data_IF_472874620054
#
_entry.id   IF_472874620054
#
_cell.length_a   1.000
_cell.length_b   1.000
_cell.length_c   1.000
_cell.angle_alpha   90.00
_cell.angle_beta   90.00
_cell.angle_gamma   90.00
#
_symmetry.space_group_name_H-M   'P 1'
#
loop_
_entity.id
_entity.type
_entity.pdbx_description
1 polymer ?
#
# COMPACT_ATOMS: atom_id res chain seq x y z
N UNK A 1 0.54 0.66 -1.96
CA UNK A 1 1.09 1.84 -1.20
C UNK A 1 1.75 2.13 -0.47
N UNK A 2 0.81 1.81 1.03
CA UNK A 2 1.80 1.86 2.41
C UNK A 2 3.25 0.94 2.11
N UNK A 3 2.75 0.11 2.30
CA UNK A 3 3.99 -1.22 2.02
C UNK A 3 5.36 -0.63 1.36
N UNK A 4 4.75 -0.09 0.01
CA UNK A 4 6.07 0.79 -0.70
C UNK A 4 6.29 2.15 -0.12
N UNK A 5 5.92 2.47 0.82
CA UNK A 5 6.36 3.93 1.22
C UNK A 5 6.96 3.67 2.10
N UNK A 6 7.24 1.99 3.08
CA UNK A 6 7.75 1.22 4.21
C UNK A 6 7.40 0.62 5.00
N UNK A 7 6.34 0.97 5.12
CA UNK A 7 5.34 -0.46 6.03
C UNK A 7 5.44 -1.49 6.03
N UNK A 8 5.51 -2.27 6.82
CA UNK A 8 5.47 -3.78 7.17
C UNK A 8 3.79 -5.00 6.84
N UNK A 9 2.93 -3.78 7.42
CA UNK A 9 1.48 -3.84 7.40
C UNK A 9 0.81 -2.92 7.14
N UNK A 10 -0.18 -3.26 7.00
CA UNK A 10 -1.50 -2.10 6.36
C UNK A 10 -2.78 -2.57 6.97
N UNK A 11 -3.19 -1.98 7.82
CA UNK A 11 -4.63 -1.87 8.94
C UNK A 11 -5.87 -1.31 7.88
N UNK A 12 -7.23 -2.08 8.75
CA UNK A 12 -8.49 -1.76 7.79
C UNK A 12 -9.44 -2.11 9.42
N UNK A 13 -10.08 -0.26 9.09
CA UNK A 13 -11.08 -0.37 10.50
C UNK A 13 -12.10 -0.24 9.85
N UNK A 14 -12.47 1.31 9.48
CA UNK A 14 -14.30 1.36 8.77
C UNK A 14 -14.38 0.52 8.02
N UNK A 15 -13.73 0.28 6.83
CA UNK A 15 -13.73 -0.62 5.53
C UNK A 15 -14.78 -1.81 5.78
N UNK A 16 -14.58 -2.42 7.09
CA UNK A 16 -14.20 -3.60 7.87
C UNK A 16 -16.14 -3.59 8.45
N UNK A 17 -16.20 -2.55 9.15
CA UNK A 17 -17.25 -2.63 9.95
C UNK A 17 -18.22 -2.76 9.76
N UNK A 18 -18.54 -1.90 8.42
CA UNK A 18 -20.20 -2.35 7.54
C UNK A 18 -20.41 -4.10 7.34
N UNK A 19 -18.91 -4.78 6.74
CA UNK A 19 -19.37 -6.00 6.39
C UNK A 19 -19.50 -6.85 7.94
N UNK A 20 -18.62 -6.69 8.44
CA UNK A 20 -19.06 -7.26 10.03
C UNK A 20 -20.74 -7.17 10.62
N UNK A 21 -20.78 -5.85 10.28
CA UNK A 21 -22.58 -6.05 11.02
C UNK A 21 -23.28 -6.68 9.80
N UNK A 22 -23.29 -6.95 8.88
CA UNK A 22 -23.85 -8.01 7.57
C UNK A 22 -23.41 -9.34 7.89
N UNK A 23 -22.45 -9.99 8.49
CA UNK A 23 -21.55 -11.19 9.25
C UNK A 23 -20.45 -11.81 8.60
N UNK A 24 -19.92 -12.76 9.16
CA UNK A 24 -18.75 -13.20 8.88
C UNK A 24 -18.73 -13.53 7.33
N UNK A 25 -19.39 -13.84 6.60
CA UNK A 25 -19.08 -13.99 5.31
C UNK A 25 -19.10 -12.81 4.42
N UNK A 26 -19.79 -11.48 5.14
CA UNK A 26 -19.32 -10.81 4.24
C UNK A 26 -18.21 -9.89 4.45
N UNK A 27 -17.45 -10.01 5.80
CA UNK A 27 -16.49 -9.75 6.07
C UNK A 27 -15.12 -10.52 5.05
N UNK A 28 -15.57 -11.66 4.93
CA UNK A 28 -14.63 -12.91 4.19
C UNK A 28 -13.92 -12.30 2.28
N UNK A 29 -16.10 -12.14 1.91
CA UNK A 29 -16.15 -11.23 0.44
C UNK A 29 -14.96 -10.52 0.71
N UNK A 30 -15.10 -9.37 1.20
CA UNK A 30 -14.20 -7.78 1.54
C UNK A 30 -12.80 -8.15 1.52
N UNK A 31 -12.30 -9.04 2.93
CA UNK A 31 -10.96 -9.50 2.82
C UNK A 31 -11.01 -10.00 1.50
N UNK A 32 -10.92 -11.01 0.57
CA UNK A 32 -10.43 -11.76 -0.67
C UNK A 32 -10.65 -10.27 -1.70
N UNK A 33 -11.72 -9.54 -2.00
CA UNK A 33 -11.44 -8.04 -2.63
C UNK A 33 -10.08 -7.45 -2.44
N UNK A 34 -10.04 -6.91 -0.77
CA UNK A 34 -8.69 -6.43 -0.49
C UNK A 34 -7.64 -7.09 -1.20
N UNK A 35 -7.55 -8.58 -0.84
CA UNK A 35 -6.39 -9.27 -1.30
C UNK A 35 -6.01 -9.50 -2.97
N UNK A 36 -7.09 -9.26 -3.73
CA UNK A 36 -7.12 -9.24 -5.05
C UNK A 36 -6.34 -7.99 -5.30
N UNK A 37 -6.85 -6.59 -4.75
CA UNK A 37 -6.73 -5.35 -5.26
C UNK A 37 -4.90 -5.30 -4.85
N UNK A 38 -4.86 -6.14 -4.12
CA UNK A 38 -2.62 -6.19 -3.47
C UNK A 38 -2.30 -6.87 -4.63
N UNK A 39 -2.82 -7.72 -4.94
CA UNK A 39 -2.35 -8.69 -5.90
C UNK A 39 -1.98 -8.40 -7.26
N UNK A 40 -3.57 -7.59 -7.69
CA UNK A 40 -3.52 -6.97 -9.04
C UNK A 40 -2.08 -5.37 -9.02
N UNK A 41 -2.37 -4.51 -7.75
CA UNK A 41 -1.15 -3.80 -7.66
C UNK A 41 0.17 -4.05 -7.85
N UNK A 42 0.79 -5.52 -6.88
CA UNK A 42 1.66 -5.90 -7.32
C UNK A 42 1.97 -6.46 -8.84
N UNK A 43 0.87 -7.13 -9.10
CA UNK A 43 1.54 -7.21 -11.00
C UNK A 43 1.54 -7.02 -11.64
N UNK A 44 0.99 -5.48 -11.72
CA UNK A 44 1.34 -4.18 -12.32
C UNK A 44 2.15 -3.64 -12.38
N UNK A 45 3.35 -4.03 -10.92
CA UNK A 45 4.34 -2.72 -10.22
C UNK A 45 5.59 -3.92 -10.87
N UNK A 46 5.25 -5.53 -11.61
CA UNK A 46 5.85 -6.37 -11.24
C UNK A 46 6.17 -6.64 -10.12
N UNK A 47 6.25 -6.71 -8.71
CA UNK A 47 6.44 -7.13 -7.35
C UNK A 47 5.89 -8.70 -7.32
N UNK A 48 6.99 -9.69 -7.60
CA UNK A 48 6.46 -10.90 -7.04
C UNK A 48 6.60 -11.48 -5.44
N UNK A 49 6.80 -10.80 -4.28
CA UNK A 49 6.74 -10.74 -3.24
C UNK A 49 6.28 -9.65 -2.30
N UNK A 50 5.90 -9.44 -1.32
CA UNK A 50 5.73 -8.08 -0.64
C UNK A 50 6.69 -7.26 -0.19
N UNK A 51 7.65 -7.85 0.15
CA UNK A 51 9.94 -7.44 0.47
C UNK A 51 9.98 -6.85 -1.68
N UNK A 52 9.49 -7.24 -2.50
CA UNK A 52 9.86 -6.92 -3.92
C UNK A 52 8.99 -5.82 -3.81
N UNK A 53 7.39 -5.72 -3.44
CA UNK A 53 6.32 -4.48 -3.57
C UNK A 53 7.13 -3.33 -2.09
N UNK A 54 8.04 -3.75 -1.45
CA UNK A 54 8.25 -2.54 -0.47
C UNK A 54 9.88 -1.70 -1.29
N UNK A 55 10.07 -2.53 -1.38
CA UNK A 55 11.69 -2.07 -2.84
C UNK A 55 10.32 -1.51 -3.78
N UNK A 56 9.13 -1.49 -4.35
CA UNK A 56 9.20 -1.20 -5.65
C UNK A 56 9.14 0.04 -5.97
N UNK A 57 9.65 1.02 -7.04
CA UNK A 57 9.95 1.93 -7.17
C UNK A 57 8.53 3.08 -7.35
N UNK A 58 8.24 4.60 -6.42
CA UNK A 58 7.01 4.77 -6.34
C UNK A 58 7.36 6.72 -6.49
N UNK A 59 6.71 7.60 -6.77
CA UNK A 59 6.71 9.03 -7.04
C UNK A 59 5.85 9.51 -5.48
N UNK A 60 6.27 10.28 -5.23
CA UNK A 60 5.67 11.31 -3.98
C UNK A 60 5.70 12.80 -4.40
N UNK A 61 4.42 13.25 -4.69
CA UNK A 61 3.76 14.16 -5.35
C UNK A 61 3.07 15.23 -4.12
N UNK A 62 2.97 16.75 -4.74
CA UNK A 62 2.25 17.57 -3.68
C UNK A 62 2.37 18.07 -2.49
N UNK A 63 1.55 17.91 -1.42
CA UNK A 63 1.33 18.71 -0.48
C UNK A 63 2.31 17.55 0.61
N UNK A 64 2.12 16.15 0.10
CA UNK A 64 3.13 14.94 0.66
C UNK A 64 4.53 15.08 0.73
N UNK A 65 4.55 15.84 -0.45
CA UNK A 65 6.62 15.88 -0.66
C UNK A 65 6.89 16.55 -0.34
N UNK A 66 6.16 17.92 -0.18
CA UNK A 66 6.26 19.23 0.38
C UNK A 66 7.07 19.26 1.53
N UNK A 67 5.68 18.67 2.61
CA UNK A 67 6.13 18.18 3.80
C UNK A 67 7.16 17.40 4.27
N UNK A 68 7.45 16.12 3.60
CA UNK A 68 8.66 15.31 3.44
C UNK A 68 10.07 16.22 3.12
N UNK A 69 10.16 16.99 2.33
CA UNK A 69 11.27 17.86 2.23
C UNK A 69 11.79 18.92 3.28
N UNK A 70 10.13 19.26 3.50
CA UNK A 70 10.78 20.38 4.70
C UNK A 70 11.51 19.88 6.18
N UNK A 71 10.81 18.27 6.55
CA UNK A 71 11.14 17.71 7.21
C UNK A 71 12.47 16.83 6.99
N UNK A 72 13.51 17.03 6.02
CA UNK A 72 14.79 16.55 5.50
C UNK A 72 14.55 14.99 4.90
N UNK A 73 13.26 14.47 4.73
CA UNK A 73 13.44 13.42 4.10
C UNK A 73 13.94 13.35 2.43
N UNK A 74 14.88 12.65 2.17
CA UNK A 74 15.00 11.76 1.03
C UNK A 74 14.30 11.17 -0.02
N UNK A 75 12.61 11.79 -0.46
CA UNK A 75 11.95 11.41 -1.54
C UNK A 75 12.64 10.91 -2.94
N UNK A 76 13.39 10.85 -3.33
CA UNK A 76 14.08 11.14 -4.52
C UNK A 76 14.40 9.38 -4.70
N UNK A 77 15.03 8.80 -3.47
CA UNK A 77 15.39 7.72 -3.44
C UNK A 77 14.38 6.57 -3.33
N UNK A 78 12.86 7.10 -3.22
CA UNK A 78 11.73 6.30 -3.25
C UNK A 78 11.93 6.13 -4.87
N UNK A 79 12.09 7.27 -5.93
CA UNK A 79 12.17 6.79 -7.53
C UNK A 79 12.51 6.09 -7.67
N UNK A 80 13.87 6.15 -7.20
CA UNK A 80 15.34 5.77 -8.06
C UNK A 80 15.58 4.07 -7.56
N UNK A 81 14.68 3.48 -6.85
CA UNK A 81 14.90 2.33 -6.26
C UNK A 81 14.53 0.69 -7.15
N UNK A 82 15.61 -0.15 -7.25
CA UNK A 82 15.80 -0.88 -8.18
C UNK A 82 14.74 -2.44 -7.29
N UNK A 83 13.13 -2.43 -8.29
CA UNK A 83 11.95 -3.49 -7.71
C UNK A 83 12.60 -4.97 -7.91
#
# INVERSE_FOLDING_TARGET
KAISLGADLAGFALPILEPAVKGSEKVKEKIKIVIQQLRTSMFLVGASSIERLKGAPLVVLGKTAEWLRIRGFDIDSYARREG
#
